data_IF_473088991450
#
_entry.id   IF_473088991450
#
_cell.length_a   1.000
_cell.length_b   1.000
_cell.length_c   1.000
_cell.angle_alpha   90.00
_cell.angle_beta   90.00
_cell.angle_gamma   90.00
#
_symmetry.space_group_name_H-M   'P 1'
#
loop_
_entity.id
_entity.type
_entity.pdbx_description
1 polymer ?
#
# COMPACT_ATOMS: atom_id res chain seq x y z
N UNK A 1 43.12 -4.77 -2.27
CA UNK A 1 41.97 -4.69 -2.93
C UNK A 1 40.72 -4.48 -1.90
N UNK A 2 39.92 -3.91 -1.54
CA UNK A 2 38.74 -4.35 -0.95
C UNK A 2 37.43 -5.01 -1.53
N UNK A 3 37.04 -6.06 -1.04
CA UNK A 3 35.90 -6.89 -1.17
C UNK A 3 34.81 -5.64 -1.23
N UNK A 4 34.01 -5.57 -2.14
CA UNK A 4 32.54 -5.42 -2.72
C UNK A 4 31.45 -6.45 -1.56
N UNK A 5 30.78 -5.86 -0.55
CA UNK A 5 29.96 -6.96 0.24
C UNK A 5 28.42 -7.27 -1.11
N UNK A 6 28.05 -6.37 -1.67
CA UNK A 6 27.12 -6.35 -2.63
C UNK A 6 26.72 -6.79 -3.66
N UNK A 7 27.89 -8.02 -4.08
CA UNK A 7 27.36 -8.86 -5.42
C UNK A 7 26.85 -10.00 -4.98
N UNK A 8 25.06 -9.58 -5.14
CA UNK A 8 24.49 -11.24 -5.20
C UNK A 8 24.94 -11.54 -6.20
N UNK A 9 24.96 -12.87 -5.98
CA UNK A 9 25.53 -13.82 -7.63
C UNK A 9 24.35 -13.79 -8.67
N UNK A 10 24.45 -13.03 -9.38
CA UNK A 10 23.53 -12.92 -11.01
C UNK A 10 23.38 -14.53 -11.04
N UNK A 11 23.03 -15.51 -10.22
CA UNK A 11 22.45 -16.94 -11.06
C UNK A 11 21.98 -16.57 -12.28
N UNK A 12 22.08 -17.17 -13.43
CA UNK A 12 21.51 -17.13 -14.90
C UNK A 12 20.56 -18.05 -14.40
N UNK A 13 19.60 -18.46 -13.78
CA UNK A 13 18.20 -18.69 -14.01
C UNK A 13 17.27 -17.94 -12.65
N UNK A 14 17.47 -17.01 -12.73
CA UNK A 14 16.59 -15.94 -11.97
C UNK A 14 15.77 -15.41 -12.61
N UNK A 15 14.49 -16.05 -11.93
CA UNK A 15 13.00 -15.94 -12.81
C UNK A 15 12.07 -14.49 -11.72
N UNK A 16 11.84 -13.58 -12.78
CA UNK A 16 10.87 -12.70 -12.01
C UNK A 16 9.47 -13.07 -12.36
N UNK A 17 8.41 -12.58 -11.65
CA UNK A 17 7.22 -12.84 -12.02
C UNK A 17 6.86 -11.14 -11.83
N UNK A 18 6.01 -10.90 -13.43
CA UNK A 18 5.98 -9.12 -13.16
C UNK A 18 3.67 -9.43 -13.28
N UNK A 19 3.19 -8.88 -12.34
CA UNK A 19 1.55 -8.76 -12.48
C UNK A 19 1.01 -7.92 -12.49
N UNK A 20 0.29 -7.60 -13.57
CA UNK A 20 -0.57 -6.19 -13.98
C UNK A 20 -1.98 -6.71 -13.47
N UNK A 21 -2.67 -5.23 -12.79
CA UNK A 21 -3.77 -5.58 -12.27
C UNK A 21 -5.05 -4.41 -13.22
N UNK A 22 -5.37 -4.91 -14.19
CA UNK A 22 -5.93 -3.89 -15.16
C UNK A 22 -7.26 -3.17 -15.01
N UNK A 23 -8.25 -3.56 -13.89
CA UNK A 23 -9.53 -3.36 -14.20
C UNK A 23 -10.43 -3.82 -12.98
N UNK A 24 -11.74 -3.74 -12.09
CA UNK A 24 -12.26 -4.15 -11.22
C UNK A 24 -12.34 -5.30 -11.24
N UNK A 25 -12.42 -6.11 -12.42
CA UNK A 25 -12.39 -7.72 -11.75
C UNK A 25 -10.94 -8.21 -11.36
N UNK A 26 -9.97 -7.35 -11.02
CA UNK A 26 -8.72 -7.54 -10.77
C UNK A 26 -8.52 -8.68 -11.76
N UNK A 27 -9.11 -8.67 -12.87
CA UNK A 27 -8.23 -9.91 -14.20
C UNK A 27 -6.57 -9.75 -13.50
N UNK A 28 -6.02 -10.70 -13.57
CA UNK A 28 -4.46 -10.57 -13.62
C UNK A 28 -3.87 -10.76 -14.77
N UNK A 29 -3.33 -9.86 -15.30
CA UNK A 29 -1.55 -10.72 -16.34
C UNK A 29 -0.69 -11.14 -16.13
N UNK A 30 0.04 -11.86 -16.18
CA UNK A 30 1.35 -12.09 -15.55
C UNK A 30 2.33 -12.45 -16.50
N UNK A 31 3.61 -11.98 -16.29
CA UNK A 31 4.66 -12.31 -17.16
C UNK A 31 5.73 -12.81 -16.45
N UNK A 32 6.46 -14.14 -17.02
CA UNK A 32 7.53 -14.06 -16.25
C UNK A 32 8.52 -14.20 -17.01
N UNK A 33 9.65 -12.84 -16.79
CA UNK A 33 10.85 -12.70 -16.90
C UNK A 33 12.11 -14.02 -16.46
N UNK A 34 12.82 -14.86 -17.69
CA UNK A 34 13.60 -15.65 -16.92
C UNK A 34 14.96 -14.99 -17.64
N UNK A 35 16.02 -15.40 -16.78
CA UNK A 35 17.47 -14.78 -17.15
C UNK A 35 17.92 -13.69 -17.55
N UNK A 36 16.90 -12.41 -17.00
CA UNK A 36 17.19 -11.19 -16.73
C UNK A 36 17.57 -10.40 -15.52
N UNK A 37 18.35 -9.70 -15.87
CA UNK A 37 18.69 -8.71 -14.74
C UNK A 37 17.44 -8.21 -13.95
N UNK A 38 17.73 -7.68 -12.53
CA UNK A 38 16.78 -7.14 -11.89
C UNK A 38 16.12 -5.83 -12.63
N UNK A 39 17.05 -4.69 -13.24
CA UNK A 39 17.07 -3.74 -14.14
C UNK A 39 16.04 -3.89 -15.00
N UNK A 40 16.32 -4.88 -15.99
CA UNK A 40 15.88 -5.37 -17.02
C UNK A 40 14.32 -5.62 -16.71
N UNK A 41 14.00 -6.32 -15.54
CA UNK A 41 12.47 -6.69 -15.15
C UNK A 41 11.47 -5.63 -14.90
N UNK A 42 12.54 -4.61 -13.87
CA UNK A 42 11.71 -3.59 -13.50
C UNK A 42 11.57 -2.24 -14.81
N UNK A 43 11.85 -2.15 -15.79
CA UNK A 43 12.48 -1.31 -16.91
C UNK A 43 11.22 -1.96 -17.86
N UNK A 44 10.59 -3.16 -17.78
CA UNK A 44 9.92 -4.03 -18.54
C UNK A 44 8.53 -4.15 -17.44
N UNK A 45 8.45 -3.97 -16.51
CA UNK A 45 7.54 -3.28 -15.78
C UNK A 45 6.77 -2.24 -16.04
N UNK A 46 7.48 -0.97 -16.07
CA UNK A 46 7.47 -0.04 -16.65
C UNK A 46 6.55 0.43 -18.17
N UNK A 47 7.62 -0.49 -19.07
CA UNK A 47 6.44 -0.38 -20.21
C UNK A 47 5.44 -1.11 -20.60
N UNK A 48 5.42 -2.13 -19.94
CA UNK A 48 4.19 -3.14 -20.11
C UNK A 48 2.85 -2.33 -19.11
N UNK A 49 2.96 -1.92 -18.20
CA UNK A 49 2.27 -1.09 -17.02
C UNK A 49 1.68 0.40 -17.89
N UNK A 50 2.49 0.65 -19.32
CA UNK A 50 2.63 1.99 -20.07
C UNK A 50 2.95 2.89 -18.71
N UNK A 51 3.69 3.38 -18.29
CA UNK A 51 4.46 4.05 -17.12
C UNK A 51 3.47 4.22 -15.95
N UNK A 52 3.04 3.07 -14.97
CA UNK A 52 1.96 3.17 -14.34
C UNK A 52 0.78 3.25 -14.68
N UNK A 53 -0.23 3.11 -15.51
CA UNK A 53 -1.66 3.76 -15.84
C UNK A 53 -1.54 2.52 -15.51
N UNK A 54 -1.23 1.85 -15.25
CA UNK A 54 -2.01 0.08 -14.85
C UNK A 54 -1.25 -0.52 -13.56
N UNK A 55 -1.94 -1.01 -12.43
CA UNK A 55 -1.27 -1.36 -11.48
C UNK A 55 -0.22 -2.11 -11.48
N UNK A 56 0.40 -2.75 -10.81
CA UNK A 56 1.11 -3.82 -10.90
C UNK A 56 2.55 -4.25 -9.61
N UNK A 57 2.76 -5.61 -9.56
CA UNK A 57 3.76 -5.46 -8.74
C UNK A 57 5.01 -6.93 -9.51
N UNK A 58 5.82 -6.98 -8.70
CA UNK A 58 6.93 -7.66 -8.98
C UNK A 58 7.71 -8.36 -8.26
N UNK A 59 7.74 -9.72 -8.53
CA UNK A 59 8.14 -10.71 -7.31
C UNK A 59 9.94 -11.38 -8.18
N UNK A 60 10.70 -11.69 -7.15
CA UNK A 60 11.40 -13.20 -7.92
C UNK A 60 10.65 -14.45 -7.54
N UNK A 61 10.74 -15.47 -8.36
CA UNK A 61 9.91 -16.65 -8.49
C UNK A 61 11.40 -17.72 -7.50
N UNK A 62 11.14 -18.40 -6.58
CA UNK A 62 11.43 -19.24 -6.05
C UNK A 62 11.18 -20.23 -6.58
N UNK A 63 12.01 -21.07 -7.55
CA UNK A 63 12.11 -22.37 -7.56
C UNK A 63 12.16 -23.83 -6.59
N UNK A 64 12.84 -23.29 -5.59
CA UNK A 64 13.16 -24.33 -4.70
C UNK A 64 11.82 -24.52 -3.86
N UNK A 65 10.90 -24.17 -3.69
CA UNK A 65 9.64 -24.76 -3.36
C UNK A 65 8.79 -26.28 -3.65
N UNK A 66 8.89 -26.90 -2.94
CA UNK A 66 8.51 -28.07 -3.56
C UNK A 66 7.13 -28.11 -3.70
N UNK A 67 6.44 -27.54 -3.04
CA UNK A 67 4.94 -27.98 -3.37
C UNK A 67 4.13 -26.62 -4.53
N UNK A 68 5.01 -25.58 -4.47
CA UNK A 68 4.45 -24.60 -5.55
C UNK A 68 5.48 -23.25 -5.47
N UNK A 69 5.76 -22.61 -6.27
CA UNK A 69 6.96 -21.56 -6.84
C UNK A 69 6.46 -20.49 -6.02
N UNK A 70 7.54 -20.33 -4.75
CA UNK A 70 6.80 -18.97 -3.60
C UNK A 70 7.94 -17.78 -4.41
N UNK A 71 6.52 -16.79 -4.09
CA UNK A 71 6.74 -15.07 -4.60
C UNK A 71 7.20 -14.72 -3.69
N UNK A 72 8.41 -14.01 -3.55
CA UNK A 72 9.24 -13.17 -3.22
C UNK A 72 9.05 -11.64 -3.80
N UNK A 73 8.17 -10.92 -2.78
CA UNK A 73 7.71 -9.44 -3.74
C UNK A 73 8.76 -8.32 -3.10
N UNK A 74 9.89 -8.13 -4.52
CA UNK A 74 10.53 -6.94 -5.04
C UNK A 74 9.84 -5.29 -4.50
N UNK A 75 8.75 -5.27 -5.65
CA UNK A 75 7.57 -4.19 -5.74
C UNK A 75 6.34 -4.39 -5.71
N UNK A 76 5.36 -3.80 -4.66
CA UNK A 76 4.03 -4.01 -4.56
C UNK A 76 3.68 -5.53 -3.88
N UNK A 77 2.69 -6.03 -4.27
CA UNK A 77 2.35 -7.26 -3.94
C UNK A 77 1.22 -7.33 -4.33
N UNK A 78 0.76 -9.09 -4.30
CA UNK A 78 -0.73 -9.46 -4.87
C UNK A 78 -1.57 -8.59 -4.29
N UNK A 79 -2.43 -7.70 -5.66
CA UNK A 79 -2.86 -6.83 -5.32
C UNK A 79 -4.59 -7.74 -4.66
N UNK A 80 -4.77 -8.49 -5.49
CA UNK A 80 -5.95 -9.81 -4.83
C UNK A 80 -6.09 -10.27 -2.97
N UNK A 81 -5.25 -10.23 -2.40
CA UNK A 81 -4.71 -9.90 -1.04
C UNK A 81 -5.07 -9.12 -0.17
N UNK A 82 -5.68 -9.11 1.14
CA UNK A 82 -5.47 -8.02 1.88
C UNK A 82 -4.27 -7.87 3.04
N UNK A 83 -3.44 -7.15 3.09
CA UNK A 83 -2.10 -7.35 3.71
C UNK A 83 -2.42 -7.26 5.21
N UNK A 84 -1.94 -8.64 5.39
CA UNK A 84 -1.53 -8.78 7.12
C UNK A 84 -0.07 -8.50 7.87
N UNK A 85 0.76 -7.91 7.30
CA UNK A 85 1.77 -7.12 8.09
C UNK A 85 1.92 -5.84 8.00
N UNK A 86 3.09 -5.17 8.62
CA UNK A 86 3.17 -3.59 8.39
C UNK A 86 4.12 -3.65 6.85
N UNK A 87 5.31 -4.77 7.00
CA UNK A 87 5.84 -4.84 5.45
C UNK A 87 5.01 -5.47 4.25
N UNK A 88 4.17 -6.04 4.24
CA UNK A 88 2.84 -6.13 3.22
C UNK A 88 2.11 -4.93 2.86
N UNK A 89 1.70 -4.09 3.95
CA UNK A 89 1.54 -2.71 3.95
C UNK A 89 2.49 -1.39 3.54
N UNK A 90 3.41 -1.64 2.99
CA UNK A 90 4.76 -0.94 2.85
C UNK A 90 4.88 -1.25 0.92
N UNK A 91 4.63 -2.36 0.90
CA UNK A 91 4.55 -2.74 -0.55
C UNK A 91 3.51 -2.13 -1.07
N UNK A 92 2.32 -3.02 -0.48
CA UNK A 92 1.12 -2.24 -0.94
C UNK A 92 0.57 -0.63 -1.02
N UNK A 93 0.73 0.26 -0.22
CA UNK A 93 1.58 1.55 -0.18
C UNK A 93 2.24 2.06 -1.50
N UNK A 94 3.61 1.66 -1.61
CA UNK A 94 4.28 2.18 -2.62
C UNK A 94 3.82 1.73 -3.86
N UNK A 95 2.82 0.36 -4.41
CA UNK A 95 2.03 0.07 -5.68
C UNK A 95 1.38 1.18 -6.17
N UNK A 96 0.08 1.47 -4.65
CA UNK A 96 -1.01 2.27 -5.26
C UNK A 96 -0.24 3.75 -5.36
N UNK A 97 0.39 4.32 -4.66
CA UNK A 97 1.33 5.42 -5.00
C UNK A 97 1.79 5.78 -5.95
N UNK A 98 2.26 4.74 -6.59
CA UNK A 98 3.20 5.20 -8.61
C UNK A 98 2.03 4.91 -8.97
N UNK A 99 0.74 4.14 -9.02
CA UNK A 99 -0.57 4.06 -9.60
C UNK A 99 -1.15 5.45 -9.60
N UNK A 100 -1.72 5.91 -8.37
CA UNK A 100 -2.50 7.15 -7.73
C UNK A 100 -1.55 8.47 -8.54
N UNK A 101 -0.57 8.69 -8.42
CA UNK A 101 0.42 9.17 -8.67
C UNK A 101 0.58 9.70 -10.67
N UNK A 102 0.62 8.30 -10.87
CA UNK A 102 0.51 8.20 -12.57
C UNK A 102 -1.28 8.90 -13.15
N UNK A 103 -1.93 8.76 -12.08
CA UNK A 103 -3.49 8.88 -12.68
C UNK A 103 -3.54 10.67 -12.32
N UNK A 104 -2.96 10.89 -11.49
CA UNK A 104 -3.04 12.67 -10.96
C UNK A 104 -2.60 13.42 -11.85
N UNK A 105 -0.81 12.94 -12.10
CA UNK A 105 -0.13 13.82 -13.35
C UNK A 105 -0.70 13.96 -14.45
N UNK A 106 -2.03 12.72 -14.93
CA UNK A 106 -2.78 12.93 -16.17
C UNK A 106 -4.52 13.23 -16.08
N UNK A 107 -4.26 14.06 -14.62
CA UNK A 107 -5.72 14.70 -14.12
C UNK A 107 -6.99 13.72 -13.93
N UNK A 108 -6.58 12.32 -14.34
CA UNK A 108 -7.91 11.05 -13.47
C UNK A 108 -7.90 10.58 -12.36
N UNK A 109 -9.32 10.32 -12.61
CA UNK A 109 -9.56 10.35 -11.08
C UNK A 109 -9.10 9.20 -10.48
N UNK A 110 -8.91 9.94 -9.19
CA UNK A 110 -7.95 9.23 -8.15
C UNK A 110 -8.60 7.82 -7.69
N UNK A 111 -9.11 7.07 -8.52
CA UNK A 111 -9.69 6.04 -7.77
C UNK A 111 -8.88 4.42 -7.96
N UNK A 112 -8.32 3.67 -7.08
CA UNK A 112 -7.80 2.18 -7.56
C UNK A 112 -8.39 1.55 -8.57
N UNK A 113 -8.02 0.58 -9.11
CA UNK A 113 -8.43 -0.15 -10.33
C UNK A 113 -10.04 -0.75 -9.99
N UNK A 114 -10.31 -1.09 -8.54
CA UNK A 114 -11.64 -1.47 -8.07
C UNK A 114 -12.84 -0.38 -7.97
N UNK A 115 -12.47 0.45 -8.52
CA UNK A 115 -13.26 1.33 -7.99
C UNK A 115 -13.34 2.16 -6.79
N UNK A 116 -12.42 1.66 -5.65
CA UNK A 116 -12.19 2.44 -4.55
C UNK A 116 -11.31 3.66 -3.94
N UNK A 117 -11.83 4.35 -3.52
CA UNK A 117 -10.30 5.20 -2.61
C UNK A 117 -9.41 4.79 -1.96
N UNK A 118 -7.95 5.68 -1.57
CA UNK A 118 -7.45 4.85 -1.20
C UNK A 118 -7.18 5.98 0.50
N UNK A 119 -7.38 5.52 1.24
CA UNK A 119 -7.70 6.60 2.67
C UNK A 119 -6.22 5.86 3.36
N UNK A 120 -5.71 7.12 3.86
CA UNK A 120 -4.83 6.54 5.29
C UNK A 120 -5.42 6.98 6.23
N UNK A 121 -4.88 6.18 7.32
CA UNK A 121 -4.93 6.33 8.88
C UNK A 121 -3.70 6.65 9.57
N UNK A 122 -3.45 7.51 10.12
CA UNK A 122 -2.05 7.62 11.18
C UNK A 122 -2.63 8.62 11.56
N UNK A 123 -1.77 8.63 13.37
CA UNK A 123 -1.32 9.85 13.99
C UNK A 123 -0.85 10.96 13.32
N UNK A 124 -1.65 11.96 13.43
CA UNK A 124 -1.03 13.37 13.34
C UNK A 124 -1.36 14.60 14.02
N UNK A 125 0.34 15.51 14.49
CA UNK A 125 -0.09 16.44 15.28
C UNK A 125 -1.05 17.60 14.66
N UNK A 126 -1.72 18.56 15.63
CA UNK A 126 -2.64 19.07 14.92
C UNK A 126 -3.49 19.07 13.89
N UNK A 127 -4.12 17.95 14.02
CA UNK A 127 -5.48 17.58 13.30
C UNK A 127 -6.33 16.84 13.99
N UNK A 128 -7.94 16.63 13.59
CA UNK A 128 -8.71 15.88 15.05
C UNK A 128 -8.70 14.71 14.58
N UNK A 129 -8.81 13.77 12.82
CA UNK A 129 -8.83 12.51 12.73
C UNK A 129 -7.85 12.07 12.37
N UNK A 130 -7.11 12.10 12.01
CA UNK A 130 -5.47 11.54 11.58
C UNK A 130 -5.92 10.59 9.85
N UNK A 131 -7.14 10.85 9.15
CA UNK A 131 -7.66 10.53 7.99
C UNK A 131 -7.27 10.96 6.53
N UNK A 132 -6.65 10.67 6.01
CA UNK A 132 -6.03 11.61 4.68
C UNK A 132 -5.85 10.67 3.47
N UNK A 133 -6.57 11.61 2.33
CA UNK A 133 -6.51 11.04 0.65
C UNK A 133 -5.42 11.15 -0.07
N UNK A 134 -3.87 10.57 0.12
CA UNK A 134 -2.94 10.90 -1.18
C UNK A 134 -3.83 11.51 -2.67
N UNK A 135 -2.81 12.90 -3.35
CA UNK A 135 -3.11 13.22 -4.22
C UNK A 135 -4.23 14.04 -4.54
N UNK A 136 -5.26 14.31 -3.84
CA UNK A 136 -6.68 14.77 -3.51
C UNK A 136 -6.07 16.46 -3.65
N UNK A 137 -7.29 17.17 -3.89
CA UNK A 137 -7.13 18.41 -3.44
C UNK A 137 -7.99 19.02 -2.59
N UNK A 138 -8.15 18.13 -1.33
CA UNK A 138 -8.43 18.45 0.07
C UNK A 138 -8.09 16.62 0.71
N UNK A 139 -6.25 17.10 1.24
CA UNK A 139 -5.51 15.79 1.56
C UNK A 139 -6.44 15.34 3.15
N UNK A 140 -7.27 16.15 3.26
CA UNK A 140 -7.43 15.87 5.21
C UNK A 140 -9.05 15.78 5.10
N UNK A 141 -9.20 14.39 5.52
CA UNK A 141 -10.95 13.78 5.32
C UNK A 141 -11.54 14.04 6.56
N UNK A 142 -13.10 14.25 6.98
CA UNK A 142 -13.89 14.50 7.86
C UNK A 142 -14.76 13.31 7.93
N UNK A 143 -14.71 12.69 8.91
CA UNK A 143 -15.65 10.89 9.18
C UNK A 143 -16.81 11.61 8.40
N UNK A 144 -17.75 12.69 8.28
CA UNK A 144 -18.77 12.91 7.96
C UNK A 144 -18.97 12.59 6.58
N UNK A 145 -17.66 13.21 5.91
CA UNK A 145 -17.89 13.56 4.23
C UNK A 145 -17.26 11.88 3.61
N UNK A 146 -16.98 10.95 4.53
CA UNK A 146 -16.75 9.36 4.21
C UNK A 146 -17.79 9.18 4.30
N UNK A 147 -19.10 9.62 5.38
CA UNK A 147 -20.35 8.61 5.31
C UNK A 147 -20.20 7.70 6.54
N UNK A 148 -18.63 8.21 7.66
CA UNK A 148 -18.77 7.30 8.66
C UNK A 148 -19.69 7.93 9.97
N UNK A 149 -20.42 6.67 10.73
CA UNK A 149 -21.14 6.82 11.38
C UNK A 149 -19.97 7.77 12.85
N UNK A 150 -21.53 8.53 13.80
CA UNK A 150 -20.37 9.90 14.44
C UNK A 150 -19.96 9.27 15.63
N UNK A 151 -20.18 8.15 16.12
CA UNK A 151 -19.02 7.66 16.64
C UNK A 151 -17.74 7.09 16.67
N UNK A 152 -17.64 6.32 15.09
CA UNK A 152 -16.57 6.17 15.02
C UNK A 152 -15.31 7.39 14.86
N UNK A 153 -16.35 8.55 14.09
CA UNK A 153 -15.86 9.92 14.13
C UNK A 153 -15.14 10.28 15.30
N UNK A 154 -16.09 10.36 16.60
CA UNK A 154 -15.52 10.35 17.97
C UNK A 154 -14.31 9.67 18.80
N UNK A 155 -14.33 8.59 17.89
CA UNK A 155 -13.38 7.09 18.39
C UNK A 155 -12.05 7.80 17.55
N UNK A 156 -12.19 8.22 16.40
CA UNK A 156 -10.96 8.53 16.22
C UNK A 156 -10.13 9.90 16.32
N UNK A 157 -11.23 10.82 16.45
CA UNK A 157 -10.84 12.37 17.35
C UNK A 157 -10.23 12.22 18.64
N UNK A 158 -10.57 10.97 19.32
CA UNK A 158 -10.40 10.52 20.39
C UNK A 158 -8.88 10.17 20.16
N UNK A 159 -8.63 9.41 19.11
CA UNK A 159 -7.39 8.27 19.56
C UNK A 159 -6.70 9.68 18.81
N UNK A 160 -6.56 10.37 18.26
CA UNK A 160 -5.82 11.32 17.67
C UNK A 160 -5.22 12.22 18.88
N UNK A 161 -5.92 13.33 19.04
CA UNK A 161 -6.07 13.59 19.96
C UNK A 161 -5.57 12.62 21.83
N UNK A 162 -5.43 11.96 21.96
CA UNK A 162 -4.54 11.24 23.31
C UNK A 162 -3.11 10.96 22.24
N UNK A 163 -2.95 11.24 20.75
CA UNK A 163 -1.68 11.37 20.44
C UNK A 163 -0.93 12.80 20.55
N UNK A 164 -2.17 14.06 20.72
CA UNK A 164 -1.78 15.28 20.25
C UNK A 164 -1.50 15.80 21.51
N UNK A 165 -2.52 15.29 22.80
CA UNK A 165 -1.73 15.42 24.44
C UNK A 165 -0.19 15.49 25.27
N UNK A 166 0.51 14.88 24.18
CA UNK A 166 1.02 15.29 24.42
C UNK A 166 2.65 15.64 24.00
N UNK A 167 3.55 15.26 24.71
CA UNK A 167 4.67 16.26 23.98
C UNK A 167 5.46 15.02 22.85
N UNK A 168 6.48 16.03 21.98
CA UNK A 168 6.84 15.07 21.15
C UNK A 168 7.86 13.74 21.38
N UNK A 169 8.44 13.96 22.57
CA UNK A 169 9.71 12.92 22.99
C UNK A 169 8.48 12.27 23.77
N UNK A 170 7.48 12.18 24.52
CA UNK A 170 6.69 11.50 25.60
C UNK A 170 6.21 10.04 24.41
N UNK A 171 6.37 8.84 25.26
CA UNK A 171 6.09 7.88 24.89
C UNK A 171 4.17 7.97 24.60
N UNK A 172 3.90 7.04 23.43
CA UNK A 172 2.49 7.06 23.30
C UNK A 172 1.65 6.18 24.36
N UNK A 173 0.60 6.10 24.70
CA UNK A 173 -0.06 5.40 25.49
C UNK A 173 0.03 3.64 25.16
N UNK A 174 0.42 3.41 25.98
CA UNK A 174 0.26 1.54 25.78
C UNK A 174 -0.91 0.64 24.99
N UNK A 175 -1.74 0.94 25.47
CA UNK A 175 -3.16 0.41 24.59
C UNK A 175 -3.23 1.68 23.03
N UNK A 176 -2.32 2.34 22.85
CA UNK A 176 -3.07 3.54 21.67
C UNK A 176 -2.55 2.77 19.98
N UNK A 177 -1.73 1.90 20.10
CA UNK A 177 -1.80 0.73 19.03
C UNK A 177 -2.53 0.05 18.63
N UNK A 178 -3.16 -0.74 20.36
CA UNK A 178 -4.36 -1.47 20.14
C UNK A 178 -5.81 -1.49 19.52
N UNK A 179 -5.91 0.16 20.00
CA UNK A 179 -7.39 1.09 19.86
C UNK A 179 -7.19 1.49 18.21
N UNK A 180 -5.73 1.87 17.79
CA UNK A 180 -5.73 2.08 16.48
C UNK A 180 -6.16 0.78 15.67
N UNK A 181 -5.39 -0.62 15.97
CA UNK A 181 -5.81 -1.51 15.17
C UNK A 181 -7.40 -1.73 14.76
N UNK A 182 -8.30 -1.16 16.40
CA UNK A 182 -9.54 -1.64 16.58
C UNK A 182 -10.37 -0.91 15.41
N UNK A 183 -10.03 0.71 15.51
CA UNK A 183 -10.69 1.64 14.89
C UNK A 183 -9.98 1.30 13.05
N UNK A 184 -8.84 0.81 12.72
CA UNK A 184 -8.93 0.26 11.58
C UNK A 184 -9.38 -0.55 11.18
N UNK A 185 -9.95 -1.97 11.96
CA UNK A 185 -11.00 -3.03 11.30
C UNK A 185 -12.42 -2.75 11.66
N UNK A 186 -12.68 -1.36 12.49
CA UNK A 186 -14.38 -0.67 12.25
C UNK A 186 -14.41 -0.03 10.92
N UNK A 187 -13.58 1.19 10.33
CA UNK A 187 -12.77 1.43 8.99
C UNK A 187 -13.37 1.30 7.99
N UNK A 188 -12.36 0.01 7.74
CA UNK A 188 -12.42 -0.91 7.08
C UNK A 188 -13.91 -1.57 6.89
N UNK A 189 -14.99 -1.75 7.68
CA UNK A 189 -15.80 -2.09 7.24
C UNK A 189 -17.08 -1.45 6.85
N UNK A 190 -17.07 -0.38 7.75
CA UNK A 190 -17.78 0.98 7.61
C UNK A 190 -17.66 1.47 5.68
N UNK A 191 -16.30 1.31 5.53
CA UNK A 191 -16.41 1.90 4.29
C UNK A 191 -15.82 0.77 3.21
N UNK A 192 -16.38 -0.51 3.43
CA UNK A 192 -16.71 -1.76 2.77
C UNK A 192 -16.74 -1.55 1.24
N UNK A 193 -16.10 -1.73 0.13
CA UNK A 193 -16.27 -1.38 -1.21
C UNK A 193 -16.33 0.28 -1.59
N UNK A 194 -16.00 1.16 -0.40
CA UNK A 194 -15.72 2.50 -1.28
C UNK A 194 -14.42 3.24 -0.74
N UNK A 195 -13.46 2.37 0.12
CA UNK A 195 -12.62 2.91 0.55
C UNK A 195 -11.55 1.85 1.15
N UNK A 196 -10.23 1.62 0.33
CA UNK A 196 -9.23 0.58 0.88
C UNK A 196 -8.58 2.07 2.25
N UNK A 197 -8.34 1.54 3.44
CA UNK A 197 -7.88 2.18 4.22
C UNK A 197 -6.45 1.19 4.76
N UNK A 198 -5.59 2.15 4.58
CA UNK A 198 -4.34 1.80 5.00
C UNK A 198 -3.81 2.46 6.36
N UNK A 199 -3.71 1.18 7.53
CA UNK A 199 -3.12 1.62 8.65
C UNK A 199 -1.43 2.31 8.83
N UNK A 200 -1.53 3.40 8.13
CA UNK A 200 -0.39 3.85 8.26
C UNK A 200 0.63 4.37 9.72
N UNK A 201 -0.29 4.44 10.40
CA UNK A 201 0.36 4.20 12.26
C UNK A 201 1.19 3.01 12.32
N UNK A 202 1.35 1.91 11.40
CA UNK A 202 2.20 0.48 11.71
C UNK A 202 3.30 0.80 11.14
N UNK A 203 3.28 1.38 10.05
CA UNK A 203 4.10 1.61 9.10
C UNK A 203 5.89 2.28 9.75
#
# INVERSE_FOLDING_TARGET
MVENPLAMPQRNDTRFRLVLFADATLEVTAYDISGASLEFALDAARQLSRHDEVMWALAVVDQESAVEPALLWISGSDYSQTPKTPNQWRHRRDMQDRYLMAKSRRRLPLLLPDGRRSIRMFAEWGRLWGLWESFSESYVLDPSSLGLSAELGDELYAWNDAFNDREVDDPLPSSWRDEGLALYDRLQRELAGVAEVRPEFLL
#
